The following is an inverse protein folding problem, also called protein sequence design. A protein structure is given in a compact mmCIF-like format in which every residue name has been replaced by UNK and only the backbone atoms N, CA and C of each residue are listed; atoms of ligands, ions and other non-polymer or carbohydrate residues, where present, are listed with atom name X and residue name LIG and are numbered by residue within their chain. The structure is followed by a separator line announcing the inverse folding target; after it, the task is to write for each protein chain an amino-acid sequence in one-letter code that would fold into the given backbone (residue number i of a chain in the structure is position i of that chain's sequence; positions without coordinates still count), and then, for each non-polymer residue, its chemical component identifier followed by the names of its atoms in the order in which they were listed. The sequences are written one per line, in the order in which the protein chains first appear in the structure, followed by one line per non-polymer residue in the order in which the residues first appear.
data_IF_820683357404
#
_entry.id   IF_820683357404
#
_cell.length_a   1.000
_cell.length_b   1.000
_cell.length_c   1.000
_cell.angle_alpha   90.00
_cell.angle_beta   90.00
_cell.angle_gamma   90.00
#
_symmetry.space_group_name_H-M   'P 1'
#
loop_
_entity.id
_entity.type
_entity.pdbx_description
1 polymer ?
#
# COMPACT_ATOMS: atom_id res chain seq x y z
N UNK A 1 27.00 82.73 -15.95
CA UNK A 1 27.60 83.02 -14.59
C UNK A 1 26.29 82.73 -13.81
N UNK A 2 25.41 81.89 -12.78
CA UNK A 2 26.42 80.67 -12.55
C UNK A 2 25.32 79.81 -11.45
N UNK A 3 24.62 78.36 -11.81
CA UNK A 3 24.16 77.94 -10.65
C UNK A 3 22.86 78.02 -10.25
N UNK A 4 21.82 77.11 -9.57
CA UNK A 4 21.93 76.11 -9.43
C UNK A 4 20.40 74.99 -9.49
N UNK A 5 21.28 73.55 -9.91
CA UNK A 5 20.36 72.13 -9.57
C UNK A 5 18.81 72.19 -9.00
N UNK A 6 18.24 71.17 -9.51
CA UNK A 6 17.26 70.51 -8.79
C UNK A 6 17.29 68.99 -9.76
N UNK A 7 17.91 68.14 -9.11
CA UNK A 7 18.18 66.43 -9.12
C UNK A 7 16.90 66.32 -8.43
N UNK A 8 16.42 65.25 -10.10
CA UNK A 8 15.26 63.96 -9.66
C UNK A 8 16.02 63.02 -10.44
N UNK A 9 17.46 62.29 -9.98
CA UNK A 9 17.69 60.90 -10.62
C UNK A 9 16.51 60.35 -10.29
N UNK A 10 15.06 59.85 -10.44
CA UNK A 10 14.61 58.65 -10.79
C UNK A 10 15.47 58.20 -11.65
N UNK A 11 16.57 57.14 -10.17
CA UNK A 11 16.47 55.71 -11.14
C UNK A 11 15.33 54.51 -11.34
N UNK A 12 14.93 54.58 -12.21
CA UNK A 12 13.78 53.78 -12.58
C UNK A 12 14.65 52.06 -12.84
N UNK A 13 15.23 51.67 -11.58
CA UNK A 13 15.48 49.73 -11.77
C UNK A 13 14.38 49.29 -11.78
N UNK A 14 14.00 49.42 -13.06
CA UNK A 14 13.50 47.88 -13.78
C UNK A 14 13.99 46.53 -13.17
N UNK A 15 13.83 45.96 -12.25
CA UNK A 15 14.21 44.46 -11.84
C UNK A 15 13.93 43.50 -13.10
N UNK A 16 15.71 43.56 -13.19
CA UNK A 16 16.39 42.43 -13.93
C UNK A 16 15.45 41.47 -14.14
N UNK A 17 15.34 41.00 -14.99
CA UNK A 17 14.56 39.07 -15.16
C UNK A 17 15.02 37.96 -14.78
N UNK A 18 16.59 37.93 -14.32
CA UNK A 18 17.50 37.31 -13.49
C UNK A 18 16.83 37.28 -12.02
N UNK A 19 16.41 38.54 -11.56
CA UNK A 19 16.36 38.74 -10.20
C UNK A 19 14.90 37.89 -9.76
N UNK A 20 13.94 38.14 -10.58
CA UNK A 20 12.49 37.33 -10.74
C UNK A 20 12.84 35.87 -10.86
N UNK A 21 13.30 35.15 -11.79
CA UNK A 21 13.40 33.81 -11.64
C UNK A 21 14.38 33.10 -10.85
N UNK A 22 15.67 34.40 -10.14
CA UNK A 22 16.32 33.78 -8.81
C UNK A 22 15.34 33.45 -7.74
N UNK A 23 14.50 34.53 -7.30
CA UNK A 23 12.89 34.58 -6.29
C UNK A 23 12.32 33.59 -6.61
N UNK A 24 11.75 33.18 -7.74
CA UNK A 24 11.09 31.92 -8.07
C UNK A 24 11.83 30.80 -7.53
N UNK A 25 12.77 30.97 -8.20
CA UNK A 25 13.88 29.83 -7.57
C UNK A 25 13.71 29.39 -5.89
N UNK A 26 14.27 30.39 -5.41
CA UNK A 26 14.44 30.86 -3.66
C UNK A 26 12.87 30.06 -3.14
N UNK A 27 11.96 30.63 -3.63
CA UNK A 27 10.82 30.49 -3.06
C UNK A 27 10.34 28.93 -2.96
N UNK A 28 10.91 28.15 -4.61
CA UNK A 28 10.41 27.03 -4.79
C UNK A 28 11.16 25.88 -3.81
N UNK A 29 12.49 26.32 -3.87
CA UNK A 29 13.30 25.77 -2.68
C UNK A 29 13.20 25.68 -1.32
N UNK A 30 11.92 26.87 -0.69
CA UNK A 30 11.87 27.36 0.51
C UNK A 30 10.32 26.33 0.77
N UNK A 31 9.43 26.25 -0.15
CA UNK A 31 8.62 25.73 -0.02
C UNK A 31 8.91 24.14 -0.08
N UNK A 32 9.51 23.51 -1.37
CA UNK A 32 10.01 21.87 -0.75
C UNK A 32 10.50 21.75 0.30
N UNK A 33 11.90 22.54 0.93
CA UNK A 33 12.07 22.17 2.38
C UNK A 33 10.68 22.37 3.53
N UNK A 34 9.99 23.18 3.04
CA UNK A 34 8.82 22.85 4.90
C UNK A 34 8.12 21.61 4.39
N UNK A 35 7.10 21.95 3.10
CA UNK A 35 6.85 20.78 2.71
C UNK A 35 8.06 18.99 3.48
N UNK A 36 9.02 18.89 3.17
CA UNK A 36 9.78 17.57 3.52
C UNK A 36 9.55 17.88 5.46
N UNK A 37 10.02 18.84 5.71
CA UNK A 37 9.78 19.19 7.40
C UNK A 37 8.76 18.76 8.10
N UNK A 38 7.43 18.99 7.17
CA UNK A 38 6.17 18.88 7.14
C UNK A 38 5.72 17.43 7.23
N UNK A 39 6.40 16.66 6.21
CA UNK A 39 5.74 15.31 6.04
C UNK A 39 7.08 14.17 7.29
N UNK A 40 8.44 14.78 7.91
CA UNK A 40 8.91 14.15 8.60
C UNK A 40 8.33 14.55 10.31
N UNK A 41 8.00 15.53 10.23
CA UNK A 41 6.68 16.10 11.65
C UNK A 41 5.63 15.30 11.40
N UNK A 42 4.64 15.00 10.35
CA UNK A 42 3.74 13.87 10.31
C UNK A 42 3.94 12.57 10.62
N UNK A 43 5.39 12.01 9.87
CA UNK A 43 5.36 11.16 10.36
C UNK A 43 5.73 10.16 11.12
N UNK A 44 6.59 11.54 12.10
CA UNK A 44 7.13 11.28 13.47
C UNK A 44 5.86 11.34 14.08
N UNK A 45 4.50 12.14 13.94
CA UNK A 45 3.36 12.43 15.02
C UNK A 45 2.63 11.39 15.03
N UNK A 46 2.60 10.52 13.97
CA UNK A 46 1.79 9.22 13.62
C UNK A 46 2.42 7.93 14.26
N UNK A 47 3.73 8.30 13.83
CA UNK A 47 4.74 6.93 14.68
C UNK A 47 4.69 7.41 16.18
N UNK A 48 4.64 8.33 17.14
CA UNK A 48 4.14 8.62 18.71
C UNK A 48 2.82 8.43 18.96
N UNK A 49 1.51 8.23 17.79
CA UNK A 49 0.56 8.14 17.92
C UNK A 49 0.49 6.48 18.08
N UNK A 50 1.33 6.00 17.72
CA UNK A 50 0.94 4.83 17.18
C UNK A 50 1.76 4.08 18.98
N UNK A 51 2.54 4.35 19.19
CA UNK A 51 3.19 3.93 20.38
C UNK A 51 2.60 4.64 21.42
N UNK A 52 1.52 5.19 21.34
CA UNK A 52 0.54 5.82 22.57
C UNK A 52 -0.44 4.57 23.02
N UNK A 53 -1.04 4.32 21.76
CA UNK A 53 -2.28 3.33 21.94
C UNK A 53 -1.96 2.41 22.30
N UNK A 54 -0.71 1.53 22.24
CA UNK A 54 -0.47 0.03 23.04
C UNK A 54 -0.39 -0.16 24.24
N UNK A 55 -0.77 0.64 25.10
CA UNK A 55 -0.53 0.49 26.74
C UNK A 55 -2.02 0.83 27.01
N UNK A 56 -2.87 1.62 26.40
CA UNK A 56 -3.84 2.38 26.65
C UNK A 56 -4.94 1.00 26.13
N UNK A 57 -5.14 0.46 25.84
CA UNK A 57 -6.13 -0.67 25.67
C UNK A 57 -6.51 -2.00 26.73
N UNK A 58 -4.98 -2.79 26.53
CA UNK A 58 -4.91 -3.45 27.67
C UNK A 58 -4.79 -2.67 28.93
N UNK A 59 -4.92 -1.70 29.22
CA UNK A 59 -5.00 -1.05 30.55
C UNK A 59 -6.91 -0.58 31.15
N UNK A 60 -7.34 -0.15 29.67
CA UNK A 60 -8.94 -0.43 29.50
C UNK A 60 -9.73 -1.31 29.45
N UNK A 61 -8.89 -2.19 29.17
CA UNK A 61 -9.89 -4.01 28.76
C UNK A 61 -9.84 -4.19 30.57
N UNK A 62 -8.55 -4.58 31.01
CA UNK A 62 -8.37 -4.29 32.53
C UNK A 62 -9.10 -3.52 33.38
N UNK A 63 -9.50 -2.34 33.42
CA UNK A 63 -10.30 -1.40 33.86
C UNK A 63 -11.84 -2.09 34.01
N UNK A 64 -12.31 -1.95 33.07
CA UNK A 64 -14.00 -2.73 32.86
C UNK A 64 -13.73 -4.17 33.51
N UNK A 65 -12.60 -5.06 33.42
CA UNK A 65 -12.82 -5.72 33.81
C UNK A 65 -13.22 -5.98 35.30
N UNK A 66 -12.20 -4.96 36.18
CA UNK A 66 -12.32 -4.30 37.34
C UNK A 66 -13.71 -4.39 38.05
N UNK A 67 -14.01 -3.17 37.18
CA UNK A 67 -15.36 -2.52 37.37
C UNK A 67 -16.28 -3.34 37.47
N UNK A 68 -16.67 -4.50 36.16
CA UNK A 68 -17.79 -5.34 36.18
C UNK A 68 -17.26 -6.24 37.19
N UNK A 69 -16.26 -6.85 37.49
CA UNK A 69 -16.37 -7.88 38.28
C UNK A 69 -17.08 -7.15 39.98
N UNK A 70 -16.31 -6.07 40.75
CA UNK A 70 -17.04 -4.87 41.80
C UNK A 70 -18.05 -4.94 41.15
N UNK A 71 -19.03 -4.33 40.17
CA UNK A 71 -20.47 -4.25 40.22
C UNK A 71 -21.04 -5.60 40.27
N UNK A 72 -20.92 -6.68 40.04
CA UNK A 72 -21.16 -7.93 40.12
C UNK A 72 -21.25 -8.42 41.56
N UNK A 73 -20.00 -8.76 41.73
CA UNK A 73 -20.17 -8.53 43.25
C UNK A 73 -20.65 -7.59 44.38
N UNK A 74 -20.89 -6.76 43.98
CA UNK A 74 -21.55 -6.11 45.11
C UNK A 74 -23.21 -6.10 44.54
N UNK A 75 -23.56 -6.61 43.32
CA UNK A 75 -25.19 -7.01 43.11
C UNK A 75 -25.59 -8.43 44.25
N UNK A 76 -24.34 -9.03 44.75
CA UNK A 76 -24.22 -9.81 45.35
C UNK A 76 -24.82 -9.49 46.89
N UNK A 77 -23.85 -8.93 47.11
CA UNK A 77 -24.26 -8.88 48.61
C UNK A 77 -25.15 -7.10 48.96
N UNK A 78 -25.96 -6.55 48.13
CA UNK A 78 -26.88 -5.42 48.09
C UNK A 78 -28.43 -5.76 47.34
N UNK A 79 -29.12 -6.19 48.33
CA UNK A 79 -30.50 -6.74 47.75
C UNK A 79 -30.96 -4.99 46.85
N UNK A 80 -30.71 -4.08 47.57
CA UNK A 80 -31.62 -2.92 47.34
C UNK A 80 -30.91 -2.27 45.70
N UNK A 81 -30.88 -2.13 44.67
CA UNK A 81 -30.32 -1.95 43.32
C UNK A 81 -29.83 -3.03 42.37
N UNK A 82 -29.50 -4.30 42.57
CA UNK A 82 -28.98 -5.90 42.42
C UNK A 82 -29.50 -5.80 40.84
N UNK A 83 -30.28 -4.98 40.86
CA UNK A 83 -30.91 -5.06 39.04
C UNK A 83 -29.81 -3.76 38.14
N UNK A 84 -29.58 -2.80 38.71
CA UNK A 84 -28.53 -1.80 38.31
C UNK A 84 -27.22 -2.60 38.12
N UNK A 85 -26.72 -2.88 39.43
CA UNK A 85 -25.29 -3.62 39.65
C UNK A 85 -24.96 -4.88 38.91
N UNK A 86 -26.02 -5.47 38.22
CA UNK A 86 -25.72 -6.90 37.48
C UNK A 86 -25.73 -6.00 36.51
N UNK A 87 -26.63 -5.31 35.68
CA UNK A 87 -26.67 -4.33 34.51
C UNK A 87 -25.39 -3.66 34.03
N UNK A 88 -24.85 -3.36 34.80
CA UNK A 88 -23.27 -2.49 34.76
C UNK A 88 -21.89 -3.42 35.12
N UNK A 89 -22.33 -4.61 35.43
CA UNK A 89 -21.32 -5.94 35.66
C UNK A 89 -21.25 -6.59 34.38
N UNK A 90 -22.16 -6.70 34.17
CA UNK A 90 -22.50 -7.49 32.84
C UNK A 90 -22.01 -6.56 31.37
N UNK A 91 -22.20 -5.57 31.34
CA UNK A 91 -21.78 -4.37 30.07
C UNK A 91 -20.29 -4.35 30.67
N UNK A 92 -19.64 -4.30 32.09
CA UNK A 92 -18.26 -3.94 32.10
C UNK A 92 -17.49 -5.04 31.30
N UNK A 93 -17.89 -6.29 32.14
CA UNK A 93 -17.34 -7.55 31.61
C UNK A 93 -17.36 -7.76 30.12
N UNK A 94 -18.89 -7.80 29.25
CA UNK A 94 -18.79 -7.57 28.09
C UNK A 94 -17.64 -6.72 26.97
N UNK A 95 -17.61 -5.15 28.00
CA UNK A 95 -16.73 -4.19 27.20
C UNK A 95 -15.62 -4.60 27.48
N UNK A 96 -15.02 -5.09 28.60
CA UNK A 96 -13.64 -5.87 28.80
C UNK A 96 -12.93 -7.12 28.18
N UNK A 97 -14.49 -7.73 27.65
CA UNK A 97 -14.33 -9.18 26.47
C UNK A 97 -13.86 -9.11 25.62
N UNK A 98 -14.59 -7.64 24.82
CA UNK A 98 -14.91 -7.45 23.88
C UNK A 98 -13.40 -6.21 23.14
N UNK A 99 -13.16 -5.90 24.29
CA UNK A 99 -11.99 -4.98 24.19
C UNK A 99 -11.10 -5.76 24.31
N UNK A 100 -10.69 -6.70 24.91
CA UNK A 100 -9.69 -7.79 24.95
C UNK A 100 -9.42 -8.73 23.37
N UNK A 101 -10.97 -8.75 23.16
CA UNK A 101 -10.86 -9.81 22.07
C UNK A 101 -10.34 -9.00 20.48
N UNK A 102 -11.21 -7.85 19.89
CA UNK A 102 -10.76 -6.77 19.42
C UNK A 102 -9.23 -5.93 19.21
N UNK A 103 -8.66 -6.32 20.57
CA UNK A 103 -7.82 -5.77 20.84
C UNK A 103 -6.68 -6.27 19.78
N UNK A 104 -5.76 -5.40 18.79
CA UNK A 104 -5.02 -5.97 18.14
C UNK A 104 -3.93 -6.87 18.44
N UNK A 105 -3.55 -7.50 18.00
CA UNK A 105 -2.45 -8.47 19.21
C UNK A 105 -0.97 -7.99 18.99
N UNK A 106 -0.68 -7.39 17.70
CA UNK A 106 0.98 -6.35 17.60
C UNK A 106 0.65 -5.19 16.19
N UNK A 107 0.46 -3.95 16.70
CA UNK A 107 0.38 -2.99 16.00
C UNK A 107 2.25 -2.40 15.15
N UNK A 108 2.24 -3.16 13.89
CA UNK A 108 3.58 -3.13 13.27
C UNK A 108 3.14 -1.24 12.73
N UNK A 109 4.08 -0.45 12.38
CA UNK A 109 4.01 0.81 11.90
C UNK A 109 4.07 0.48 10.23
N UNK A 110 3.14 0.68 9.52
CA UNK A 110 3.31 1.29 8.19
C UNK A 110 4.61 1.16 7.90
N UNK A 111 5.87 2.39 7.96
CA UNK A 111 7.17 2.49 7.91
C UNK A 111 7.84 1.34 8.10
N UNK A 112 7.54 0.54 9.15
CA UNK A 112 8.25 -1.08 9.53
C UNK A 112 8.32 -1.77 8.14
N UNK A 113 6.92 -1.90 7.79
CA UNK A 113 6.40 -2.70 6.63
C UNK A 113 6.83 -2.42 5.24
N UNK A 114 7.09 -0.66 4.70
CA UNK A 114 8.08 -0.37 3.77
C UNK A 114 8.97 -0.57 3.97
N UNK A 115 9.91 -0.18 5.03
CA UNK A 115 11.52 -0.95 5.15
C UNK A 115 11.54 -2.31 4.60
N UNK A 116 10.77 -3.16 4.81
CA UNK A 116 11.43 -4.58 5.03
C UNK A 116 10.88 -4.87 3.19
N UNK A 117 9.58 -4.44 2.75
CA UNK A 117 9.46 -3.77 1.37
C UNK A 117 10.49 -3.74 0.69
N UNK A 118 11.04 -2.51 0.80
CA UNK A 118 12.01 -1.63 0.05
C UNK A 118 13.06 -2.36 0.17
N UNK A 119 13.73 -3.12 1.14
CA UNK A 119 14.59 -3.88 1.33
C UNK A 119 14.63 -5.18 0.17
N UNK A 120 13.47 -6.02 0.31
CA UNK A 120 13.53 -6.90 -0.28
C UNK A 120 13.13 -6.50 -1.96
N UNK A 121 12.36 -5.34 -2.34
CA UNK A 121 12.19 -5.21 -3.94
C UNK A 121 14.18 -5.01 -4.07
N UNK A 122 14.69 -4.03 -3.68
CA UNK A 122 15.92 -3.52 -3.56
C UNK A 122 17.14 -4.75 -4.18
N UNK A 123 16.62 -5.72 -3.38
CA UNK A 123 17.41 -7.23 -3.27
C UNK A 123 17.10 -7.88 -4.77
N UNK A 124 15.84 -7.88 -5.07
CA UNK A 124 15.22 -8.57 -6.08
C UNK A 124 15.48 -7.92 -7.29
N UNK A 125 15.66 -6.60 -7.55
CA UNK A 125 15.95 -5.48 -8.24
C UNK A 125 17.21 -5.93 -9.05
N UNK A 126 18.47 -6.01 -7.63
CA UNK A 126 19.63 -5.93 -8.03
C UNK A 126 19.89 -7.27 -8.62
N UNK A 127 19.31 -8.41 -8.17
CA UNK A 127 19.37 -9.54 -8.91
C UNK A 127 19.01 -9.38 -10.25
N UNK A 128 17.59 -8.74 -10.91
CA UNK A 128 17.42 -9.00 -12.14
C UNK A 128 18.57 -7.97 -12.98
N UNK A 129 19.35 -6.82 -12.69
CA UNK A 129 19.94 -6.04 -13.16
C UNK A 129 21.36 -6.80 -12.82
N UNK A 130 21.88 -7.81 -12.19
CA UNK A 130 23.11 -8.63 -11.87
C UNK A 130 22.85 -9.75 -13.03
N UNK A 131 21.59 -10.04 -13.54
CA UNK A 131 21.67 -11.24 -14.40
C UNK A 131 20.61 -11.12 -15.90
N UNK A 132 21.31 -9.68 -15.97
CA UNK A 132 20.51 -8.33 -17.56
C UNK A 132 19.46 -8.98 -17.88
N UNK A 133 18.18 -9.03 -16.99
CA UNK A 133 16.70 -9.64 -17.01
C UNK A 133 16.36 -8.39 -18.10
N UNK A 134 15.27 -8.75 -18.29
CA UNK A 134 14.15 -7.44 -18.61
C UNK A 134 13.21 -7.14 -18.06
N UNK A 135 12.66 -5.75 -17.42
CA UNK A 135 12.04 -5.24 -16.37
C UNK A 135 10.35 -5.73 -16.84
N UNK A 136 10.46 -6.54 -17.22
CA UNK A 136 9.20 -7.30 -17.86
C UNK A 136 8.49 -8.23 -16.78
N UNK A 137 8.11 -7.92 -16.39
CA UNK A 137 7.12 -8.84 -14.99
C UNK A 137 6.00 -9.77 -15.67
N UNK A 138 5.97 -11.12 -15.57
CA UNK A 138 4.92 -11.87 -15.99
C UNK A 138 4.43 -12.49 -14.81
N UNK A 139 3.20 -12.28 -14.35
CA UNK A 139 2.56 -13.20 -13.79
C UNK A 139 2.09 -14.33 -14.09
N UNK A 140 2.45 -15.94 -13.51
CA UNK A 140 1.89 -17.18 -14.35
C UNK A 140 1.08 -17.71 -13.26
N UNK A 141 -0.16 -17.83 -13.76
CA UNK A 141 -1.19 -18.69 -12.89
C UNK A 141 -0.67 -20.35 -12.37
N UNK A 142 -1.28 -20.17 -11.59
CA UNK A 142 -1.02 -21.89 -11.00
C UNK A 142 -2.24 -22.49 -10.40
N UNK A 143 -2.22 -23.97 -10.22
CA UNK A 143 -3.68 -24.27 -9.81
C UNK A 143 -3.94 -24.09 -8.20
N UNK A 144 -3.21 -23.17 -7.23
CA UNK A 144 -3.67 -22.61 -6.47
C UNK A 144 -3.25 -20.70 -6.32
N UNK A 145 -3.95 -19.82 -5.38
CA UNK A 145 -3.75 -18.80 -5.76
C UNK A 145 -2.24 -18.24 -5.19
N UNK A 146 -2.06 -19.19 -3.90
CA UNK A 146 -0.56 -19.50 -3.46
C UNK A 146 0.54 -19.85 -4.88
N UNK A 147 0.31 -20.47 -5.71
CA UNK A 147 0.44 -21.27 -6.86
C UNK A 147 1.16 -20.00 -8.20
N UNK A 148 0.38 -18.77 -7.93
CA UNK A 148 0.65 -17.68 -8.82
C UNK A 148 2.21 -17.18 -8.63
N UNK A 149 3.30 -17.25 -9.91
CA UNK A 149 4.55 -17.16 -9.90
C UNK A 149 5.03 -15.56 -10.43
N UNK A 150 5.69 -15.11 -9.81
CA UNK A 150 6.25 -13.83 -10.77
C UNK A 150 7.82 -14.45 -11.66
N UNK A 151 7.39 -14.30 -13.27
CA UNK A 151 8.71 -14.42 -13.84
C UNK A 151 9.13 -13.49 -14.84
N UNK A 152 10.67 -13.27 -14.50
CA UNK A 152 11.19 -12.63 -15.09
C UNK A 152 11.99 -12.77 -16.28
N UNK A 153 11.99 -12.38 -17.78
CA UNK A 153 12.27 -13.15 -18.46
C UNK A 153 13.83 -12.36 -18.68
N UNK A 154 14.84 -13.63 -19.45
CA UNK A 154 16.15 -12.68 -19.74
C UNK A 154 16.05 -11.92 -21.15
N UNK A 155 14.96 -12.28 -21.78
CA UNK A 155 14.81 -11.87 -22.92
C UNK A 155 13.10 -11.74 -23.33
N UNK A 156 12.79 -10.96 -23.49
CA UNK A 156 11.35 -10.42 -24.52
C UNK A 156 10.81 -11.62 -25.10
N UNK A 157 11.47 -12.68 -25.58
CA UNK A 157 10.81 -13.89 -26.13
C UNK A 157 11.12 -15.18 -25.94
N UNK A 158 11.37 -14.97 -24.23
CA UNK A 158 11.61 -16.11 -23.57
C UNK A 158 10.09 -16.69 -23.12
N UNK A 159 9.94 -18.03 -23.19
CA UNK A 159 9.03 -19.16 -22.97
C UNK A 159 8.96 -19.24 -20.99
N UNK A 160 7.62 -18.44 -20.60
CA UNK A 160 7.46 -19.06 -19.33
C UNK A 160 8.03 -20.78 -18.92
N UNK A 161 8.67 -20.84 -17.74
CA UNK A 161 9.01 -22.54 -17.60
C UNK A 161 7.40 -22.58 -16.88
N UNK A 162 7.37 -23.93 -17.49
CA UNK A 162 6.51 -25.06 -17.01
C UNK A 162 6.50 -25.29 -15.57
N UNK A 163 7.88 -25.52 -15.43
CA UNK A 163 8.20 -25.80 -13.78
C UNK A 163 9.53 -26.00 -13.48
N UNK A 164 9.39 -25.04 -12.26
CA UNK A 164 11.26 -24.61 -11.80
C UNK A 164 11.19 -24.85 -10.62
N UNK A 165 12.04 -25.87 -10.57
CA UNK A 165 12.87 -26.44 -9.17
C UNK A 165 13.47 -25.25 -8.22
N UNK A 166 13.76 -23.74 -8.63
CA UNK A 166 13.80 -23.11 -8.03
C UNK A 166 14.19 -21.80 -8.82
N UNK A 167 14.39 -20.87 -8.45
CA UNK A 167 14.26 -19.16 -8.37
C UNK A 167 14.89 -19.01 -9.75
N UNK A 168 16.51 -19.31 -10.10
CA UNK A 168 16.89 -19.36 -11.53
C UNK A 168 16.36 -20.76 -12.33
N UNK A 169 15.85 -19.90 -13.74
CA UNK A 169 15.78 -20.86 -14.78
C UNK A 169 17.13 -20.90 -15.41
N UNK A 170 17.94 -21.60 -16.06
CA UNK A 170 18.79 -21.91 -16.96
C UNK A 170 18.73 -22.36 -18.30
N UNK A 171 17.57 -22.57 -18.50
CA UNK A 171 16.63 -23.74 -19.67
C UNK A 171 17.28 -22.66 -20.85
N UNK A 172 17.70 -23.03 -22.14
CA UNK A 172 17.68 -22.88 -23.19
C UNK A 172 16.10 -22.31 -23.41
N UNK A 173 16.09 -20.62 -23.99
CA UNK A 173 14.43 -20.16 -24.46
C UNK A 173 13.56 -19.77 -23.01
N UNK A 174 13.70 -20.26 -21.70
CA UNK A 174 13.31 -20.16 -20.52
C UNK A 174 13.96 -19.52 -19.59
N UNK A 175 14.68 -18.96 -19.58
CA UNK A 175 15.83 -17.92 -18.72
C UNK A 175 15.25 -17.14 -18.04
N UNK A 176 15.39 -17.09 -16.84
CA UNK A 176 14.93 -15.99 -15.88
C UNK A 176 15.03 -15.86 -14.68
N UNK A 177 14.39 -15.34 -13.56
CA UNK A 177 13.80 -15.15 -12.51
C UNK A 177 12.74 -15.56 -12.26
N UNK A 178 12.18 -16.47 -11.49
CA UNK A 178 10.88 -17.00 -11.04
C UNK A 178 10.86 -16.92 -8.97
N UNK A 179 10.09 -16.10 -9.12
CA UNK A 179 9.83 -15.57 -7.61
C UNK A 179 8.73 -16.12 -7.02
N UNK A 180 8.12 -16.42 -6.04
CA UNK A 180 6.76 -15.92 -5.15
C UNK A 180 6.46 -14.49 -4.90
N UNK A 181 5.86 -14.31 -5.30
CA UNK A 181 5.03 -12.70 -5.39
C UNK A 181 4.42 -11.98 -4.23
N UNK A 182 4.88 -11.07 -4.10
CA UNK A 182 4.22 -10.54 -2.85
C UNK A 182 2.75 -10.73 -2.50
N UNK A 183 2.05 -10.05 -3.88
CA UNK A 183 0.64 -10.70 -4.18
C UNK A 183 -0.13 -11.92 -3.70
N UNK A 184 0.70 -12.60 -3.83
CA UNK A 184 0.13 -14.26 -4.07
C UNK A 184 -0.07 -14.23 -2.24
N UNK A 185 0.47 -13.95 -1.00
CA UNK A 185 0.06 -14.38 0.00
C UNK A 185 -1.33 -13.12 0.68
N UNK A 186 -1.25 -11.98 0.02
CA UNK A 186 -2.34 -11.54 0.00
C UNK A 186 -3.69 -11.89 -0.89
N UNK A 187 -3.81 -12.54 -1.54
CA UNK A 187 -4.23 -12.69 -2.74
C UNK A 187 -5.06 -14.28 -1.40
N UNK A 188 -4.06 -15.27 -1.10
CA UNK A 188 -4.89 -16.20 -0.31
C UNK A 188 -5.09 -15.70 0.97
N UNK A 189 -5.06 -14.16 1.61
CA UNK A 189 -5.44 -13.81 2.42
C UNK A 189 -6.87 -13.00 2.28
N UNK A 190 -6.83 -12.37 1.35
CA UNK A 190 -8.09 -11.88 0.49
C UNK A 190 -9.34 -12.71 0.33
N UNK A 191 -9.31 -13.79 -0.61
CA UNK A 191 -10.42 -14.89 -0.69
C UNK A 191 -10.47 -15.72 0.26
N UNK A 192 -10.03 -15.76 1.31
CA UNK A 192 -10.31 -16.30 2.79
C UNK A 192 -11.30 -15.59 3.64
N UNK A 193 -11.96 -13.97 3.15
CA UNK A 193 -12.84 -13.35 3.67
C UNK A 193 -13.86 -13.63 2.38
N UNK A 194 -14.12 -13.99 1.29
CA UNK A 194 -15.00 -13.93 0.08
C UNK A 194 -15.70 -14.87 0.48
N UNK A 195 -16.83 -14.84 -0.25
CA UNK A 195 -17.87 -15.93 -0.34
C UNK A 195 -17.70 -16.79 -1.92
N UNK A 196 -16.95 -17.23 -1.92
CA UNK A 196 -16.25 -18.02 -3.20
C UNK A 196 -15.18 -17.37 -3.63
N UNK A 197 -14.31 -18.28 -4.71
CA UNK A 197 -13.75 -17.34 -5.82
C UNK A 197 -13.84 -16.26 -6.25
N UNK A 198 -12.84 -15.34 -6.52
CA UNK A 198 -12.81 -14.81 -7.63
C UNK A 198 -13.29 -14.54 -9.21
N UNK A 199 -14.22 -13.81 -9.57
CA UNK A 199 -15.10 -13.93 -10.72
C UNK A 199 -14.02 -13.80 -11.73
N UNK A 200 -14.51 -15.01 -12.45
CA UNK A 200 -13.56 -15.36 -14.07
C UNK A 200 -13.63 -14.08 -14.95
N UNK A 201 -14.67 -12.73 -14.66
CA UNK A 201 -15.04 -11.73 -16.17
C UNK A 201 -14.31 -10.73 -15.42
N UNK A 202 -13.26 -10.41 -16.22
CA UNK A 202 -12.46 -8.84 -15.79
C UNK A 202 -12.28 -7.88 -15.05
N UNK A 203 -13.75 -7.55 -15.49
CA UNK A 203 -14.33 -5.98 -14.63
C UNK A 203 -14.81 -6.42 -13.07
N UNK A 204 -15.40 -8.32 -13.43
CA UNK A 204 -15.94 -7.88 -11.78
C UNK A 204 -15.07 -8.10 -10.88
N UNK A 205 -13.52 -8.97 -11.07
CA UNK A 205 -12.34 -9.40 -10.82
C UNK A 205 -11.62 -8.14 -10.46
N UNK A 206 -11.41 -6.94 -11.56
CA UNK A 206 -10.99 -5.63 -10.96
C UNK A 206 -11.92 -4.75 -10.30
N UNK A 207 -13.13 -4.99 -10.12
CA UNK A 207 -13.65 -3.99 -8.88
C UNK A 207 -13.19 -4.98 -7.32
N UNK A 208 -13.82 -6.24 -7.39
CA UNK A 208 -13.30 -7.07 -5.82
C UNK A 208 -11.90 -6.87 -5.50
N UNK A 209 -10.61 -7.00 -6.57
CA UNK A 209 -9.49 -6.36 -6.17
C UNK A 209 -9.27 -4.92 -5.69
N UNK A 210 -9.86 -3.94 -6.40
CA UNK A 210 -9.50 -2.84 -6.21
C UNK A 210 -10.31 -2.49 -4.34
N UNK A 211 -11.73 -3.18 -4.24
CA UNK A 211 -12.63 -3.29 -2.87
C UNK A 211 -11.43 -3.91 -1.93
N UNK A 212 -10.80 -5.17 -2.38
CA UNK A 212 -9.66 -5.76 -1.34
C UNK A 212 -8.55 -4.98 -0.92
N UNK A 213 -8.30 -3.83 -2.05
CA UNK A 213 -6.72 -2.91 -1.67
C UNK A 213 -7.21 -1.83 -0.87
N UNK A 214 -8.36 -1.27 -1.08
CA UNK A 214 -8.46 -0.11 -0.24
C UNK A 214 -9.39 -0.47 1.05
N UNK A 215 -10.63 -1.38 1.16
CA UNK A 215 -11.39 -1.26 2.28
C UNK A 215 -10.48 -3.04 3.16
N UNK A 216 -10.50 -3.97 2.55
CA UNK A 216 -9.69 -5.25 3.12
C UNK A 216 -8.30 -5.04 4.02
N UNK A 217 -7.38 -4.16 2.85
CA UNK A 217 -5.73 -4.36 3.50
C UNK A 217 -5.40 -2.92 3.78
N UNK A 218 -6.21 -2.11 3.21
CA UNK A 218 -5.86 -0.69 3.54
C UNK A 218 -4.54 0.14 2.79
N UNK A 219 -4.17 -0.70 2.26
CA UNK A 219 -2.74 -0.27 1.01
C UNK A 219 -2.75 0.33 0.21
N UNK A 220 -3.82 1.19 0.28
CA UNK A 220 -3.94 2.34 -0.62
C UNK A 220 -6.05 3.26 -0.18
N UNK A 221 -5.66 4.33 -0.66
CA UNK A 221 -6.91 5.27 -0.30
C UNK A 221 -8.05 5.05 -0.99
N UNK A 222 -7.67 5.06 -2.03
CA UNK A 222 -8.72 4.80 -3.30
C UNK A 222 -7.84 3.96 -4.20
N UNK A 223 -8.73 3.41 -5.10
CA UNK A 223 -8.23 2.17 -6.27
C UNK A 223 -9.09 2.41 -7.28
N UNK A 224 -9.10 3.11 -8.13
CA UNK A 224 -10.48 3.22 -9.46
C UNK A 224 -9.93 1.97 -10.80
N UNK A 225 -10.37 0.70 -10.81
CA UNK A 225 -9.97 -0.08 -11.84
C UNK A 225 -11.03 0.39 -13.55
N UNK A 226 -10.46 0.34 -14.34
CA UNK A 226 -10.68 0.78 -16.10
C UNK A 226 -10.69 -0.68 -16.52
N UNK A 227 -10.86 -1.59 -16.92
CA UNK A 227 -11.15 -2.45 -17.81
C UNK A 227 -11.65 -2.26 -19.36
N UNK A 228 -10.50 -2.93 -20.33
CA UNK A 228 -10.96 -3.39 -21.49
C UNK A 228 -10.43 -4.57 -21.78
N UNK A 229 -11.99 -5.58 -21.62
CA UNK A 229 -11.35 -6.70 -21.96
C UNK A 229 -11.25 -7.24 -23.22
N UNK A 230 -11.86 -6.66 -24.39
CA UNK A 230 -11.66 -6.90 -25.46
C UNK A 230 -9.96 -6.65 -25.96
N UNK A 231 -9.34 -5.74 -25.37
CA UNK A 231 -8.09 -5.57 -25.37
C UNK A 231 -7.21 -6.23 -24.46
N UNK A 232 -7.56 -7.35 -23.67
CA UNK A 232 -6.88 -7.68 -22.41
C UNK A 232 -6.33 -6.69 -21.59
N UNK A 233 -6.81 -5.56 -21.19
CA UNK A 233 -6.17 -5.31 -20.16
C UNK A 233 -6.96 -4.20 -19.15
N UNK A 234 -6.36 -3.84 -17.68
CA UNK A 234 -7.33 -3.42 -17.03
C UNK A 234 -6.10 -2.47 -16.32
N UNK A 235 -6.50 -0.87 -16.42
CA UNK A 235 -5.75 -0.19 -15.66
C UNK A 235 -6.21 0.35 -14.33
N UNK A 236 -5.62 -0.24 -13.04
CA UNK A 236 -6.06 0.61 -11.81
C UNK A 236 -5.54 1.82 -11.44
N UNK A 237 -5.94 3.14 -11.39
CA UNK A 237 -5.32 3.83 -10.88
C UNK A 237 -5.47 4.11 -9.44
N UNK A 238 -4.52 3.99 -8.70
CA UNK A 238 -4.41 4.10 -7.10
C UNK A 238 -3.44 5.06 -6.38
N UNK A 239 -4.40 5.67 -5.30
CA UNK A 239 -3.67 7.34 -5.13
C UNK A 239 -3.58 6.73 -3.40
N UNK A 240 -2.07 7.37 -2.78
CA UNK A 240 -1.91 6.97 -1.65
C UNK A 240 -1.51 5.94 -1.08
N UNK A 241 -0.42 4.97 -1.87
CA UNK A 241 -0.27 3.59 -1.46
C UNK A 241 0.47 3.74 -0.19
N UNK A 242 0.34 3.05 0.67
CA UNK A 242 0.88 2.60 2.32
C UNK A 242 2.37 2.97 2.19
N UNK A 243 3.01 1.76 1.39
CA UNK A 243 4.21 1.25 0.99
C UNK A 243 4.91 2.34 -0.09
N UNK A 244 6.07 3.03 -0.10
CA UNK A 244 5.84 3.76 -0.85
C UNK A 244 5.67 4.25 -2.31
N UNK A 245 7.22 4.08 -3.41
CA UNK A 245 6.46 4.12 -4.68
C UNK A 245 5.84 2.98 -5.23
N UNK A 246 5.18 3.02 -6.21
CA UNK A 246 4.25 1.32 -6.31
C UNK A 246 4.77 1.02 -7.23
N UNK A 247 5.78 1.25 -8.45
CA UNK A 247 6.71 0.95 -9.49
C UNK A 247 7.86 0.26 -8.95
N UNK A 248 8.37 -0.12 -7.75
CA UNK A 248 9.24 -0.66 -6.92
C UNK A 248 8.79 -2.31 -6.75
N UNK A 249 10.02 -3.15 -7.42
CA UNK A 249 9.94 -4.54 -7.68
C UNK A 249 8.95 -5.27 -6.80
N UNK A 250 8.06 -6.01 -7.61
CA UNK A 250 7.23 -6.59 -7.00
C UNK A 250 6.32 -5.91 -5.55
N UNK A 251 6.15 -4.55 -5.71
CA UNK A 251 5.83 -3.63 -4.95
C UNK A 251 3.92 -4.46 -4.74
N UNK A 252 3.89 -4.50 -3.07
CA UNK A 252 2.80 -4.95 -2.59
C UNK A 252 1.18 -4.72 -3.41
N UNK A 253 1.22 -3.91 -3.63
CA UNK A 253 0.03 -3.40 -4.52
C UNK A 253 -0.16 -3.42 -5.67
N UNK A 254 0.82 -3.34 -6.19
CA UNK A 254 0.55 -3.72 -7.96
C UNK A 254 0.68 -5.45 -8.33
N UNK A 255 1.63 -6.11 -6.94
CA UNK A 255 1.91 -7.63 -7.27
C UNK A 255 0.32 -8.47 -7.38
N UNK A 256 -0.34 -7.79 -6.44
CA UNK A 256 -1.79 -8.20 -5.46
C UNK A 256 -2.89 -8.15 -6.80
N UNK A 257 -2.90 -6.76 -7.54
CA UNK A 257 -3.58 -6.98 -8.92
C UNK A 257 -3.14 -7.79 -9.75
N UNK A 258 -1.44 -7.92 -10.10
CA UNK A 258 -1.59 -8.82 -10.97
C UNK A 258 -1.18 -10.13 -10.70
N UNK A 259 -0.71 -10.84 -9.42
CA UNK A 259 -1.79 -11.63 -9.08
C UNK A 259 -2.89 -12.27 -9.23
N UNK A 260 -4.17 -11.49 -8.65
CA UNK A 260 -5.17 -11.39 -8.72
C UNK A 260 -6.37 -11.79 -10.38
N UNK A 261 -5.34 -11.07 -11.00
CA UNK A 261 -6.13 -11.19 -12.44
C UNK A 261 -5.59 -12.54 -12.84
N UNK A 262 -3.76 -12.28 -12.76
CA UNK A 262 -3.81 -14.00 -13.42
C UNK A 262 -4.05 -15.35 -12.79
N UNK A 263 -5.37 -15.38 -11.67
CA UNK A 263 -5.46 -16.26 -10.75
C UNK A 263 -7.00 -16.45 -11.41
N UNK A 264 -7.84 -15.33 -11.28
CA UNK A 264 -9.15 -15.17 -11.70
C UNK A 264 -9.27 -15.27 -13.24
N UNK A 265 -8.41 -15.03 -13.99
CA UNK A 265 -8.50 -15.13 -15.27
C UNK A 265 -7.89 -16.60 -15.98
N UNK A 266 -6.64 -17.38 -15.03
CA UNK A 266 -6.36 -18.39 -15.36
C UNK A 266 -5.15 -18.47 -16.14
N UNK A 267 -4.30 -16.68 -16.44
CA UNK A 267 -3.55 -16.92 -17.99
C UNK A 267 -2.50 -15.99 -17.76
N UNK A 268 -1.47 -15.74 -18.40
CA UNK A 268 -0.41 -15.07 -17.64
C UNK A 268 -0.93 -13.61 -17.71
N UNK A 269 -0.42 -12.85 -16.39
CA UNK A 269 -0.49 -11.48 -16.57
C UNK A 269 0.84 -10.66 -17.16
N UNK A 270 1.04 -9.85 -17.62
CA UNK A 270 1.93 -8.71 -18.00
C UNK A 270 1.74 -7.62 -16.89
N UNK A 271 2.56 -6.96 -16.01
CA UNK A 271 2.41 -5.91 -15.27
C UNK A 271 3.22 -4.26 -15.66
N UNK A 272 2.82 -3.66 -16.08
CA UNK A 272 3.02 -2.28 -16.25
C UNK A 272 2.66 -0.93 -15.08
N UNK A 273 3.72 -0.43 -14.51
CA UNK A 273 3.01 0.54 -13.25
C UNK A 273 3.92 1.88 -14.08
N UNK A 274 3.45 3.30 -14.07
CA UNK A 274 4.05 4.15 -14.47
C UNK A 274 3.27 5.38 -13.00
N UNK A 275 4.14 6.55 -13.36
CA UNK A 275 3.24 7.67 -12.04
C UNK A 275 2.52 8.02 -12.82
N UNK A 276 1.19 8.46 -12.11
CA UNK A 276 0.37 9.39 -12.96
C UNK A 276 0.58 10.86 -13.03
N UNK A 277 -0.54 11.47 -13.31
CA UNK A 277 -0.62 12.70 -13.51
C UNK A 277 -0.36 13.41 -12.64
N UNK A 278 -1.66 13.21 -11.40
CA UNK A 278 -0.93 13.81 -9.99
C UNK A 278 -0.54 13.23 -9.02
N UNK A 279 0.30 13.45 -8.64
CA UNK A 279 0.79 12.90 -7.33
C UNK A 279 -0.07 13.16 -6.24
N UNK A 280 -0.03 12.16 -4.93
CA UNK A 280 1.07 10.54 -5.61
C UNK A 280 0.08 9.47 -6.05
N UNK A 281 -0.59 9.43 -7.58
CA UNK A 281 -1.31 9.11 -8.08
C UNK A 281 -0.44 7.80 -8.90
N UNK A 282 -0.69 6.71 -9.25
CA UNK A 282 -0.14 5.39 -9.86
C UNK A 282 -0.74 4.89 -10.56
N UNK A 283 -0.80 4.35 -11.83
CA UNK A 283 -1.59 3.71 -12.90
C UNK A 283 -0.59 2.31 -13.12
N UNK A 284 -1.51 1.08 -12.59
CA UNK A 284 -0.62 0.18 -12.39
C UNK A 284 -1.76 -1.00 -13.69
N UNK A 285 -0.73 -1.23 -14.91
CA UNK A 285 -1.55 -1.96 -15.80
C UNK A 285 -1.44 -3.51 -15.88
N UNK A 286 -2.54 -4.19 -16.22
CA UNK A 286 -2.29 -5.78 -15.97
C UNK A 286 -2.68 -5.91 -17.43
N UNK A 287 -2.15 -6.61 -18.07
CA UNK A 287 -2.06 -7.22 -19.65
C UNK A 287 -2.17 -8.94 -19.75
N UNK A 288 -2.94 -9.30 -20.27
CA UNK A 288 -3.14 -10.31 -20.49
C UNK A 288 -3.38 -10.43 -22.03
N UNK A 289 -3.29 -11.98 -22.91
CA UNK A 289 -3.95 -12.55 -24.00
C UNK A 289 -5.41 -12.56 -23.97
N UNK A 290 -6.26 -11.94 -25.39
CA UNK A 290 -7.68 -12.02 -24.83
C UNK A 290 -7.94 -13.57 -25.14
N UNK A 291 -9.44 -13.72 -24.79
CA UNK A 291 -9.66 -14.95 -25.13
C UNK A 291 -10.38 -15.35 -26.74
#
# INVERSE_FOLDING_TARGET
MTRNTADTERTDSRPSRSDDAARASSARTEAAARAERLAEENARLRAEYARAMRGTYRRTARLLAVVGAVAVLGGGLFHHGRSVLFALGATGLFGAILTYYLTPGRFVAATVGDCVSAAAAANAQALVDDLALEDDRRYLPGTDPSSVRLFVPQRADSAPPADAAGPLVTRPGERGLVLEPTGGRLLAAFERTLDGPLPADPTAAATRLADGLVEQFELATDADPAVDPDDGRATVVVRSAVFGDVDRFDHPVASFLAVGFADALDRPVELEVESGEDRPEWLITCRWEPA
#
